data_IF_185341685651
#
_entry.id   IF_185341685651
#
_cell.length_a   1.000
_cell.length_b   1.000
_cell.length_c   1.000
_cell.angle_alpha   90.00
_cell.angle_beta   90.00
_cell.angle_gamma   90.00
#
_symmetry.space_group_name_H-M   'P 1'
#
loop_
_entity.id
_entity.type
_entity.pdbx_description
1 polymer ?
#
# COMPACT_ATOMS: atom_id res chain seq x y z
N UNK A 1 43.97 15.74 -43.19
CA UNK A 1 43.97 16.64 -42.07
C UNK A 1 41.91 16.90 -42.53
N UNK A 2 41.69 16.64 -41.12
CA UNK A 2 40.65 16.56 -40.71
C UNK A 2 39.78 18.14 -41.27
N UNK A 3 38.36 18.62 -41.92
CA UNK A 3 37.35 19.13 -41.45
C UNK A 3 36.74 19.11 -40.29
N UNK A 4 36.42 20.16 -39.12
CA UNK A 4 35.56 19.93 -38.21
C UNK A 4 34.07 20.09 -38.85
N UNK A 5 33.27 18.94 -38.82
CA UNK A 5 31.34 19.04 -38.63
C UNK A 5 31.33 19.55 -37.02
N UNK A 6 30.65 20.78 -36.71
CA UNK A 6 30.57 20.93 -35.52
C UNK A 6 28.47 20.81 -35.45
N UNK A 7 28.18 19.82 -35.42
CA UNK A 7 26.82 19.60 -34.47
C UNK A 7 26.81 19.53 -32.84
N UNK A 8 26.21 21.02 -32.89
CA UNK A 8 25.73 21.70 -31.72
C UNK A 8 24.21 20.23 -31.24
N UNK A 9 24.19 19.49 -30.25
CA UNK A 9 23.50 18.40 -29.95
C UNK A 9 22.70 19.82 -29.34
N UNK A 10 21.21 19.99 -29.94
CA UNK A 10 19.83 20.16 -29.48
C UNK A 10 19.69 19.60 -28.26
N UNK A 11 20.13 19.89 -26.76
CA UNK A 11 19.37 19.00 -25.95
C UNK A 11 17.88 20.03 -25.90
N UNK A 12 17.06 19.15 -26.03
CA UNK A 12 15.95 19.52 -25.69
C UNK A 12 15.44 19.42 -24.21
N UNK A 13 15.09 20.01 -23.79
CA UNK A 13 15.17 19.82 -22.07
C UNK A 13 13.53 19.86 -22.14
N UNK A 14 13.13 18.30 -21.84
CA UNK A 14 11.91 18.01 -21.39
C UNK A 14 11.49 18.31 -20.27
N UNK A 15 10.64 19.16 -19.99
CA UNK A 15 10.14 19.55 -18.62
C UNK A 15 9.36 18.35 -18.48
N UNK A 16 9.63 17.81 -17.17
CA UNK A 16 8.82 16.67 -16.30
C UNK A 16 7.23 16.95 -15.93
N UNK A 17 6.93 16.78 -17.08
CA UNK A 17 5.01 16.99 -17.52
C UNK A 17 4.52 16.02 -16.32
N UNK A 18 3.75 16.75 -15.11
CA UNK A 18 3.15 16.89 -14.01
C UNK A 18 2.62 15.24 -14.57
N UNK A 19 1.99 14.05 -14.06
CA UNK A 19 1.62 13.15 -14.67
C UNK A 19 -0.12 12.99 -14.81
N UNK A 20 -0.43 12.11 -15.18
CA UNK A 20 -2.09 12.20 -15.41
C UNK A 20 -2.85 11.28 -14.53
N UNK A 21 -3.80 11.24 -14.11
CA UNK A 21 -4.17 10.45 -13.35
C UNK A 21 -4.11 8.93 -13.61
N UNK A 22 -4.13 8.69 -14.71
CA UNK A 22 -3.68 7.02 -15.75
C UNK A 22 -2.42 6.66 -15.38
N UNK A 23 -1.19 7.90 -15.67
CA UNK A 23 -0.50 7.72 -15.52
C UNK A 23 -0.08 7.20 -13.91
N UNK A 24 -0.50 7.69 -12.92
CA UNK A 24 -0.26 7.58 -11.44
C UNK A 24 -0.90 6.65 -11.36
N UNK A 25 -2.38 5.95 -11.69
CA UNK A 25 -2.53 4.80 -11.53
C UNK A 25 -1.75 3.98 -11.92
N UNK A 26 -0.81 3.92 -13.39
CA UNK A 26 0.00 3.17 -13.62
C UNK A 26 1.42 2.91 -12.80
N UNK A 27 1.71 3.99 -12.14
CA UNK A 27 2.83 3.62 -11.12
C UNK A 27 2.15 3.27 -10.09
N UNK A 28 1.12 3.39 -9.33
CA UNK A 28 0.31 2.74 -8.09
C UNK A 28 0.20 1.34 -8.43
N UNK A 29 -0.34 0.94 -9.36
CA UNK A 29 -0.71 0.04 -9.21
C UNK A 29 0.09 -0.98 -11.17
N UNK A 30 0.88 -0.67 -11.66
CA UNK A 30 1.27 -1.25 -12.72
C UNK A 30 2.64 -0.65 -12.77
N UNK A 31 3.41 -0.53 -11.34
CA UNK A 31 5.23 -0.79 -11.04
C UNK A 31 5.30 -2.24 -10.52
N UNK A 32 6.96 -3.11 -11.03
CA UNK A 32 6.97 -3.73 -9.98
C UNK A 32 7.21 -3.37 -8.63
N UNK A 33 6.32 -4.48 -7.92
CA UNK A 33 6.16 -4.02 -6.03
C UNK A 33 7.54 -4.63 -5.59
N UNK A 34 8.11 -4.11 -4.83
CA UNK A 34 8.87 -4.38 -3.50
C UNK A 34 7.51 -5.34 -2.67
N UNK A 35 7.61 -6.54 -2.37
CA UNK A 35 6.77 -7.60 -1.92
C UNK A 35 5.98 -8.41 -3.27
N UNK A 36 5.96 -9.65 -3.18
CA UNK A 36 5.95 -10.37 -4.39
C UNK A 36 4.43 -10.30 -4.78
N UNK A 37 4.31 -10.25 -5.98
CA UNK A 37 2.87 -10.28 -6.36
C UNK A 37 1.51 -10.51 -5.74
N UNK A 38 2.43 -12.21 -5.11
CA UNK A 38 1.93 -13.40 -4.49
C UNK A 38 2.69 -12.89 -3.27
N UNK A 39 1.96 -13.45 -1.56
CA UNK A 39 2.78 -13.30 -0.30
C UNK A 39 1.83 -14.99 0.11
N UNK A 40 2.52 -15.90 0.72
CA UNK A 40 1.94 -16.80 1.19
C UNK A 40 0.96 -15.95 2.88
N UNK A 41 0.19 -15.72 2.96
CA UNK A 41 -0.39 -15.72 4.56
C UNK A 41 -0.78 -16.84 5.59
N UNK A 42 -0.78 -17.89 5.03
CA UNK A 42 -1.01 -19.04 5.75
C UNK A 42 -0.67 -20.00 5.34
N UNK A 43 -0.23 -21.45 5.94
CA UNK A 43 0.06 -22.99 5.35
C UNK A 43 -0.61 -23.01 3.67
N UNK A 44 0.19 -22.98 2.94
CA UNK A 44 -0.54 -23.42 1.32
C UNK A 44 -1.58 -22.46 0.94
N UNK A 45 -2.03 -21.18 1.41
CA UNK A 45 -2.59 -20.51 1.52
C UNK A 45 -2.29 -19.10 0.97
N UNK A 46 -2.39 -18.35 -0.59
CA UNK A 46 -1.74 -17.48 -1.10
C UNK A 46 -2.62 -16.32 -1.47
N UNK A 47 -2.20 -15.12 -1.05
CA UNK A 47 -2.72 -14.01 -1.44
C UNK A 47 -2.31 -13.43 -2.70
N UNK A 48 -2.84 -12.98 -3.65
CA UNK A 48 -2.34 -11.57 -4.80
C UNK A 48 -2.73 -11.00 -5.48
N UNK A 49 -2.58 -9.91 -6.86
CA UNK A 49 -2.91 -9.22 -7.44
C UNK A 49 -3.54 -10.07 -8.86
N UNK A 50 -3.92 -9.31 -9.31
CA UNK A 50 -4.33 -10.27 -10.91
C UNK A 50 -3.68 -10.26 -11.63
N UNK A 51 -2.11 -9.64 -12.08
CA UNK A 51 -1.06 -10.58 -12.46
C UNK A 51 -0.05 -11.23 -12.07
N UNK A 52 -0.67 -12.02 -11.12
CA UNK A 52 -0.33 -13.13 -11.10
C UNK A 52 -1.01 -14.32 -11.45
N UNK A 53 -2.89 -13.47 -11.07
CA UNK A 53 -3.74 -14.56 -11.21
C UNK A 53 -3.98 -15.03 -13.14
N UNK A 54 -3.06 -14.13 -14.23
CA UNK A 54 -3.24 -14.29 -15.50
C UNK A 54 -2.02 -14.55 -15.84
N UNK A 55 -1.13 -14.72 -14.72
CA UNK A 55 0.25 -15.79 -15.16
C UNK A 55 0.34 -17.07 -14.95
N UNK A 56 0.05 -18.14 -15.93
CA UNK A 56 -0.29 -19.68 -15.19
C UNK A 56 1.06 -20.04 -14.76
N UNK A 57 1.95 -19.66 -15.60
CA UNK A 57 3.62 -20.50 -15.39
C UNK A 57 4.00 -19.98 -14.15
N UNK A 58 3.49 -18.53 -13.48
CA UNK A 58 3.82 -18.75 -12.28
C UNK A 58 3.02 -19.11 -11.10
N UNK A 59 1.92 -19.29 -11.79
CA UNK A 59 1.34 -20.47 -10.71
C UNK A 59 1.76 -21.40 -10.55
N UNK A 60 1.55 -22.17 -11.93
CA UNK A 60 2.11 -23.42 -12.05
C UNK A 60 3.27 -23.74 -11.12
N UNK A 61 4.96 -22.73 -11.40
CA UNK A 61 5.59 -22.58 -10.50
C UNK A 61 5.87 -22.27 -8.90
N UNK A 62 4.50 -21.91 -8.49
CA UNK A 62 4.21 -22.04 -6.62
C UNK A 62 3.38 -22.89 -6.85
N UNK A 63 2.84 -24.11 -7.77
CA UNK A 63 2.18 -25.42 -7.18
C UNK A 63 0.61 -24.98 -7.24
N UNK A 64 0.23 -23.48 -7.39
CA UNK A 64 -1.01 -23.38 -7.26
C UNK A 64 -2.39 -24.84 -8.08
N UNK A 65 -3.18 -24.94 -6.92
CA UNK A 65 -3.87 -26.02 -7.52
C UNK A 65 -5.40 -25.60 -7.86
N UNK A 66 -5.63 -23.96 -6.68
CA UNK A 66 -6.90 -23.65 -6.52
C UNK A 66 -6.62 -22.00 -6.38
N UNK A 67 -7.82 -21.60 -7.43
CA UNK A 67 -7.92 -20.05 -7.28
C UNK A 67 -9.35 -19.55 -6.73
N UNK A 68 -9.20 -18.93 -5.93
CA UNK A 68 -10.67 -17.90 -5.60
C UNK A 68 -10.02 -16.69 -6.30
N UNK A 69 -11.41 -16.38 -7.15
CA UNK A 69 -11.12 -14.76 -7.71
C UNK A 69 -12.61 -14.10 -6.97
N UNK A 70 -11.87 -13.55 -6.13
CA UNK A 70 -12.87 -12.12 -5.32
C UNK A 70 -13.41 -10.84 -6.24
N UNK A 71 -13.18 -10.87 -7.40
CA UNK A 71 -13.44 -10.18 -8.06
C UNK A 71 -14.32 -10.71 -9.77
N UNK A 72 -14.69 -11.81 -9.95
CA UNK A 72 -15.24 -12.33 -11.03
C UNK A 72 -16.07 -11.78 -11.49
N UNK A 73 -16.32 -11.94 -12.81
CA UNK A 73 -17.20 -11.53 -14.20
C UNK A 73 -16.97 -9.92 -14.46
N UNK A 74 -15.85 -8.92 -13.33
CA UNK A 74 -15.58 -7.64 -14.33
C UNK A 74 -14.44 -7.29 -15.69
N UNK A 75 -14.67 -6.64 -16.22
CA UNK A 75 -13.97 -6.21 -17.06
C UNK A 75 -12.50 -6.31 -17.04
N UNK A 76 -11.91 -6.54 -15.94
CA UNK A 76 -9.92 -6.33 -15.73
C UNK A 76 -9.94 -8.13 -15.19
N UNK A 77 -11.19 -8.69 -14.74
CA UNK A 77 -10.51 -10.16 -13.91
C UNK A 77 -11.16 -11.55 -15.01
N UNK A 78 -10.57 -11.94 -15.70
CA UNK A 78 -11.11 -12.76 -17.28
C UNK A 78 -11.03 -14.26 -16.45
N UNK A 79 -10.24 -14.38 -15.22
CA UNK A 79 -9.80 -15.94 -14.65
C UNK A 79 -12.04 -16.37 -14.80
N UNK A 80 -12.02 -17.34 -15.31
CA UNK A 80 -12.80 -18.80 -15.63
C UNK A 80 -12.31 -20.15 -16.07
N UNK A 81 -12.74 -20.95 -15.42
CA UNK A 81 -12.88 -22.36 -15.57
C UNK A 81 -11.99 -22.35 -17.11
N UNK A 82 -12.61 -21.70 -18.27
CA UNK A 82 -11.69 -21.92 -19.67
C UNK A 82 -9.95 -21.40 -19.72
N UNK A 83 -9.93 -20.29 -18.77
CA UNK A 83 -8.40 -19.68 -18.38
C UNK A 83 -7.86 -20.45 -18.12
N UNK A 84 -8.09 -21.14 -16.58
CA UNK A 84 -7.25 -21.98 -15.81
C UNK A 84 -7.09 -23.55 -16.21
N UNK A 85 -8.09 -23.97 -17.57
CA UNK A 85 -8.03 -25.19 -17.80
C UNK A 85 -8.54 -26.34 -16.62
N UNK A 86 -8.09 -27.69 -16.93
CA UNK A 86 -8.18 -28.53 -15.83
C UNK A 86 -6.98 -28.79 -14.81
N UNK A 87 -6.10 -27.76 -14.78
CA UNK A 87 -4.80 -27.68 -13.72
C UNK A 87 -5.10 -27.07 -12.56
N UNK A 88 -6.43 -26.11 -12.57
CA UNK A 88 -6.35 -25.35 -11.09
C UNK A 88 -7.64 -25.73 -11.43
N UNK A 89 -8.77 -25.88 -10.37
CA UNK A 89 -9.86 -25.94 -9.82
C UNK A 89 -10.30 -24.18 -9.45
N UNK A 90 -11.53 -23.78 -9.77
CA UNK A 90 -11.54 -22.27 -9.82
C UNK A 90 -12.95 -21.96 -8.83
N UNK A 91 -12.46 -21.21 -8.31
CA UNK A 91 -13.91 -20.18 -7.91
C UNK A 91 -14.13 -19.06 -7.56
N UNK A 92 -15.00 -18.18 -8.45
CA UNK A 92 -15.06 -16.77 -8.95
C UNK A 92 -16.47 -16.48 -8.12
N UNK A 93 -16.13 -15.29 -7.15
CA UNK A 93 -16.70 -14.66 -6.07
C UNK A 93 -16.94 -13.05 -6.80
N UNK A 94 -18.06 -12.96 -7.44
CA UNK A 94 -19.03 -11.97 -8.24
C UNK A 94 -18.72 -10.53 -7.17
N UNK A 95 -17.87 -9.97 -6.51
CA UNK A 95 -17.76 -9.09 -5.42
C UNK A 95 -17.32 -7.69 -6.63
N UNK A 96 -18.23 -6.52 -6.07
CA UNK A 96 -17.97 -5.15 -6.83
C UNK A 96 -17.25 -4.76 -5.86
N UNK A 97 -16.06 -3.44 -5.91
CA UNK A 97 -14.69 -2.92 -5.70
C UNK A 97 -15.93 -1.80 -5.45
N UNK A 98 -16.86 -1.60 -4.46
CA UNK A 98 -17.77 -0.40 -3.85
C UNK A 98 -17.63 -0.33 -1.92
N UNK A 99 -17.59 0.44 -1.62
CA UNK A 99 -18.45 0.16 -0.52
C UNK A 99 -19.56 0.42 -0.08
N UNK A 100 -20.60 0.20 -0.93
CA UNK A 100 -21.93 0.34 -0.79
C UNK A 100 -22.16 -1.62 -0.92
N UNK A 101 -21.17 -2.39 -1.42
CA UNK A 101 -21.41 -4.16 -1.64
C UNK A 101 -20.68 -4.16 -0.49
N UNK A 102 -22.17 -5.68 -0.17
CA UNK A 102 -22.24 -6.90 1.32
C UNK A 102 -21.24 -7.62 0.50
N UNK A 103 -20.09 -8.05 0.63
CA UNK A 103 -19.29 -9.06 0.92
C UNK A 103 -19.56 -9.88 1.65
N UNK A 104 -19.95 -10.03 3.11
CA UNK A 104 -20.37 -10.87 4.18
C UNK A 104 -21.06 -12.51 3.47
N UNK A 105 -22.38 -12.12 2.63
CA UNK A 105 -22.71 -13.12 1.86
C UNK A 105 -22.04 -14.11 1.44
N UNK A 106 -20.13 -13.63 0.98
CA UNK A 106 -19.68 -14.74 0.48
C UNK A 106 -18.27 -14.97 1.32
N UNK A 107 -18.32 -14.80 2.73
CA UNK A 107 -17.41 -15.36 3.78
C UNK A 107 -17.65 -16.68 3.61
N UNK A 108 -18.47 -17.21 4.07
CA UNK A 108 -18.79 -18.54 4.37
C UNK A 108 -18.42 -19.61 2.98
N UNK A 109 -19.36 -19.17 2.38
CA UNK A 109 -19.11 -19.86 0.69
C UNK A 109 -17.63 -19.69 0.25
N UNK A 110 -16.96 -19.08 0.72
CA UNK A 110 -15.29 -18.82 0.18
C UNK A 110 -14.38 -19.71 1.18
N UNK A 111 -14.63 -19.37 2.66
CA UNK A 111 -14.05 -20.20 3.75
C UNK A 111 -14.39 -21.42 3.23
N UNK A 112 -15.20 -21.96 2.86
CA UNK A 112 -15.80 -23.38 2.74
C UNK A 112 -14.90 -24.01 1.88
N UNK A 113 -15.16 -23.65 0.75
CA UNK A 113 -13.95 -23.59 -0.45
C UNK A 113 -12.48 -23.84 -0.60
N UNK A 114 -12.23 -22.72 0.20
CA UNK A 114 -10.51 -22.40 0.96
C UNK A 114 -10.24 -24.06 1.81
N UNK A 115 -11.25 -24.27 2.75
CA UNK A 115 -10.71 -25.15 3.68
C UNK A 115 -10.95 -26.67 2.73
N UNK A 116 -12.03 -26.86 1.94
CA UNK A 116 -12.45 -28.00 1.47
C UNK A 116 -10.97 -28.26 0.18
N UNK A 117 -10.02 -27.18 -0.03
CA UNK A 117 -9.29 -27.21 -0.80
C UNK A 117 -7.97 -27.75 -0.15
N UNK A 118 -7.50 -27.05 1.00
CA UNK A 118 -6.82 -27.40 1.61
C UNK A 118 -6.76 -28.81 2.28
N UNK A 119 -7.71 -29.08 2.76
CA UNK A 119 -7.96 -30.46 3.20
C UNK A 119 -7.74 -31.78 1.91
N UNK A 120 -7.14 -31.03 1.21
CA UNK A 120 -6.70 -31.76 0.15
C UNK A 120 -5.12 -31.79 -0.23
N UNK A 121 -4.06 -33.37 0.48
CA UNK A 121 -3.05 -32.99 0.56
C UNK A 121 -2.12 -32.60 -0.99
N UNK A 122 -1.42 -31.68 -0.37
CA UNK A 122 -0.06 -31.10 -1.59
C UNK A 122 -1.51 -30.40 -2.41
N UNK A 123 -2.45 -29.87 -2.01
CA UNK A 123 -3.22 -28.26 -2.63
C UNK A 123 -2.66 -26.75 -2.13
N UNK A 124 -2.84 -26.19 -3.08
CA UNK A 124 -1.94 -24.67 -2.85
C UNK A 124 -3.10 -23.80 -3.06
N UNK A 125 -3.60 -23.03 -2.29
CA UNK A 125 -5.04 -22.02 -2.67
C UNK A 125 -4.40 -20.98 -3.25
N UNK A 126 -4.66 -20.14 -4.01
CA UNK A 126 -4.50 -18.50 -4.25
C UNK A 126 -5.65 -17.80 -4.60
N UNK A 127 -5.51 -16.95 -3.56
CA UNK A 127 -6.81 -15.94 -3.12
C UNK A 127 -6.81 -14.49 -3.86
N UNK A 128 -7.05 -14.13 -5.01
CA UNK A 128 -6.99 -12.51 -5.38
C UNK A 128 -8.29 -11.98 -5.64
N UNK A 129 -7.70 -10.41 -6.21
CA UNK A 129 -8.95 -9.61 -6.77
C UNK A 129 -8.21 -8.62 -7.71
N UNK A 130 -8.58 -7.50 -7.66
CA UNK A 130 -7.69 -6.83 -8.63
C UNK A 130 -6.63 -6.31 -8.48
N UNK A 131 -6.12 -5.86 -7.33
CA UNK A 131 -4.89 -5.54 -6.76
C UNK A 131 -4.09 -6.68 -5.63
N UNK A 132 -4.87 -7.61 -5.09
CA UNK A 132 -4.88 -8.08 -3.93
C UNK A 132 -5.24 -7.66 -2.41
N UNK A 133 -5.99 -6.62 -2.25
CA UNK A 133 -5.39 -5.62 -0.78
C UNK A 133 -6.76 -5.89 -0.19
N UNK A 134 -8.30 -5.79 -1.21
CA UNK A 134 -9.48 -5.36 -0.14
C UNK A 134 -10.37 -6.11 -0.08
N UNK A 135 -10.81 -6.89 -1.19
CA UNK A 135 -11.97 -8.16 -1.33
C UNK A 135 -11.11 -9.35 -1.15
N UNK A 136 -10.02 -9.67 -2.19
CA UNK A 136 -9.27 -10.85 -1.41
C UNK A 136 -8.86 -11.03 0.05
N UNK A 137 -8.09 -10.14 0.66
CA UNK A 137 -8.36 -10.31 1.93
C UNK A 137 -9.23 -10.25 2.85
N UNK A 138 -10.39 -9.43 2.53
CA UNK A 138 -11.55 -9.86 3.28
C UNK A 138 -12.07 -11.29 3.08
N UNK A 139 -11.91 -12.05 2.46
CA UNK A 139 -12.15 -13.69 1.80
C UNK A 139 -10.92 -14.54 2.95
N UNK A 140 -9.57 -13.74 2.75
CA UNK A 140 -8.98 -14.65 3.94
C UNK A 140 -8.85 -14.43 5.14
N UNK A 141 -9.15 -13.48 5.65
CA UNK A 141 -9.35 -13.15 7.03
C UNK A 141 -11.02 -14.24 7.59
N UNK A 142 -11.55 -13.47 7.20
CA UNK A 142 -12.63 -14.74 6.97
C UNK A 142 -12.70 -15.68 7.29
N UNK A 143 -12.35 -16.40 6.48
CA UNK A 143 -11.11 -18.17 6.66
C UNK A 143 -11.13 -18.50 8.07
N UNK A 144 -10.00 -17.33 8.08
CA UNK A 144 -9.05 -17.57 9.52
C UNK A 144 -9.77 -17.60 10.72
N UNK A 145 -11.21 -16.57 10.83
CA UNK A 145 -11.98 -16.28 11.69
C UNK A 145 -12.62 -17.56 11.59
N UNK A 146 -13.35 -17.95 10.48
CA UNK A 146 -14.01 -19.11 10.41
C UNK A 146 -13.26 -20.75 10.57
N UNK A 147 -12.47 -20.91 10.53
CA UNK A 147 -11.98 -21.97 10.24
C UNK A 147 -11.15 -22.13 11.70
N UNK A 148 -9.90 -21.51 11.85
CA UNK A 148 -9.55 -21.65 12.59
C UNK A 148 -9.53 -20.57 14.32
N UNK A 149 -10.84 -20.11 14.24
CA UNK A 149 -11.70 -19.58 15.41
C UNK A 149 -10.66 -18.07 16.12
N UNK A 150 -9.70 -17.79 14.72
CA UNK A 150 -9.12 -16.53 15.42
C UNK A 150 -10.59 -15.10 15.31
N UNK A 151 -9.91 -14.26 16.52
CA UNK A 151 -10.62 -12.89 16.51
C UNK A 151 -9.84 -12.22 15.16
N UNK A 152 -11.19 -11.24 15.04
CA UNK A 152 -10.17 -10.54 13.96
C UNK A 152 -9.35 -10.05 13.85
N UNK A 153 -8.61 -9.76 14.89
CA UNK A 153 -7.93 -8.78 15.62
C UNK A 153 -6.02 -10.10 15.16
N UNK A 154 -6.42 -11.10 15.78
CA UNK A 154 -5.67 -12.22 15.65
C UNK A 154 -5.12 -12.65 14.16
N UNK A 155 -6.61 -12.70 13.52
CA UNK A 155 -6.34 -13.10 11.81
C UNK A 155 -5.65 -11.60 11.13
N UNK A 156 -5.88 -10.69 11.28
CA UNK A 156 -5.24 -9.20 11.02
C UNK A 156 -3.61 -9.50 11.44
N UNK A 157 -3.38 -9.85 12.77
CA UNK A 157 -1.95 -10.02 12.71
C UNK A 157 -1.10 -10.89 12.12
N UNK A 158 -1.64 -12.11 11.91
CA UNK A 158 -1.58 -13.55 11.32
C UNK A 158 -0.99 -13.20 9.57
N UNK A 159 -2.12 -12.63 8.75
CA UNK A 159 -1.51 -11.77 7.49
C UNK A 159 -0.51 -10.77 7.39
N UNK A 160 -0.79 -9.89 8.33
CA UNK A 160 0.31 -8.98 7.97
C UNK A 160 1.72 -9.36 8.95
N UNK A 161 2.09 -10.47 9.13
CA UNK A 161 3.37 -10.39 9.85
C UNK A 161 4.11 -11.12 8.64
N UNK A 162 3.21 -12.32 8.30
CA UNK A 162 3.24 -12.96 7.14
C UNK A 162 3.86 -12.74 5.56
N UNK A 163 2.99 -11.27 5.26
CA UNK A 163 3.93 -10.24 4.36
C UNK A 163 5.21 -9.65 4.24
N UNK A 164 5.59 -9.17 5.36
CA UNK A 164 6.89 -8.52 5.64
C UNK A 164 7.81 -9.58 6.12
N UNK A 165 8.38 -9.93 5.26
CA UNK A 165 10.12 -10.10 5.36
C UNK A 165 10.56 -8.69 6.04
N UNK A 166 11.52 -9.40 6.72
CA UNK A 166 12.12 -8.36 7.82
C UNK A 166 13.30 -7.40 6.82
N UNK A 167 13.07 -6.18 6.60
CA UNK A 167 14.19 -5.05 6.90
C UNK A 167 14.24 -3.85 6.09
N UNK A 168 15.05 -3.12 7.19
CA UNK A 168 14.53 -1.71 8.04
C UNK A 168 14.94 -0.72 6.66
N UNK A 169 14.38 0.54 6.52
CA UNK A 169 14.37 1.72 6.89
C UNK A 169 13.65 2.87 6.09
N UNK A 170 12.81 3.85 6.81
CA UNK A 170 11.91 4.75 7.13
C UNK A 170 10.64 3.98 7.31
N UNK A 171 10.13 3.47 8.10
CA UNK A 171 9.03 2.76 8.59
C UNK A 171 7.86 3.48 8.56
N UNK A 172 7.12 3.50 7.32
CA UNK A 172 5.52 3.91 7.89
C UNK A 172 4.58 2.34 8.16
N UNK A 173 4.30 2.22 9.61
CA UNK A 173 3.93 1.05 10.09
C UNK A 173 2.04 1.13 9.98
N UNK A 174 1.84 0.03 10.65
CA UNK A 174 0.37 0.00 11.35
C UNK A 174 0.19 0.48 12.93
N UNK A 175 -1.08 0.91 13.32
CA UNK A 175 -1.42 1.11 14.79
C UNK A 175 -0.37 0.72 15.97
N UNK A 176 -0.35 -1.28 15.39
CA UNK A 176 -0.18 -2.23 16.23
C UNK A 176 1.27 -2.27 16.36
N UNK A 177 2.21 -1.55 15.97
CA UNK A 177 3.46 -1.33 16.60
C UNK A 177 3.95 0.09 16.67
N UNK A 178 2.98 1.03 16.65
CA UNK A 178 3.15 2.34 17.16
C UNK A 178 3.11 2.48 18.40
N UNK A 179 2.08 0.92 18.94
CA UNK A 179 1.24 1.29 20.20
C UNK A 179 2.44 0.64 21.07
N UNK A 180 3.66 -0.42 20.43
CA UNK A 180 4.51 -0.95 21.35
C UNK A 180 6.10 -0.21 21.88
N UNK A 181 5.70 0.75 22.41
CA UNK A 181 6.67 1.63 22.80
C UNK A 181 8.21 1.03 23.15
N UNK A 182 8.23 -0.51 23.60
CA UNK A 182 9.63 -1.24 24.10
C UNK A 182 10.10 -1.18 22.63
N UNK A 183 8.90 -1.58 21.29
CA UNK A 183 9.58 -1.81 20.37
C UNK A 183 10.66 -0.59 19.47
N UNK A 184 9.53 0.61 19.85
CA UNK A 184 9.82 1.94 19.45
C UNK A 184 11.23 2.31 19.64
N UNK A 185 11.58 2.23 21.05
CA UNK A 185 12.77 2.29 21.73
C UNK A 185 13.80 1.36 21.02
N UNK A 186 13.73 -0.06 20.89
CA UNK A 186 14.56 -0.67 20.08
C UNK A 186 14.83 -0.55 18.80
N UNK A 187 13.73 0.22 18.28
CA UNK A 187 14.04 0.75 16.24
C UNK A 187 14.88 1.87 16.53
N UNK A 188 14.93 2.60 18.04
CA UNK A 188 15.37 3.95 17.84
C UNK A 188 14.85 5.14 17.25
N UNK A 189 13.19 4.78 17.14
CA UNK A 189 12.35 6.06 17.19
C UNK A 189 12.29 7.13 17.50
N UNK A 190 12.19 8.15 17.73
CA UNK A 190 11.89 9.46 18.72
C UNK A 190 11.33 10.63 18.29
N UNK A 191 10.54 10.21 16.98
CA UNK A 191 9.45 10.79 16.74
C UNK A 191 8.19 10.15 16.37
N UNK A 192 7.16 10.58 16.73
CA UNK A 192 5.78 10.08 16.16
C UNK A 192 4.95 10.70 15.78
N UNK A 193 4.54 10.94 14.35
CA UNK A 193 3.86 11.47 13.33
C UNK A 193 2.16 10.24 13.27
N UNK A 194 0.92 10.59 13.97
CA UNK A 194 -0.15 10.08 14.34
C UNK A 194 -0.87 10.38 13.21
N UNK A 195 -0.77 10.03 11.75
CA UNK A 195 -2.44 10.65 11.01
C UNK A 195 -3.34 10.16 11.19
N UNK A 196 -3.90 9.75 12.28
CA UNK A 196 -4.89 8.91 12.58
C UNK A 196 -4.86 9.47 14.16
N UNK A 197 -4.64 10.34 14.47
CA UNK A 197 -4.77 10.78 15.91
C UNK A 197 -6.69 10.66 16.47
N UNK A 198 -6.76 10.42 17.55
CA UNK A 198 -8.41 10.57 18.36
C UNK A 198 -9.03 9.52 17.43
N UNK A 199 -8.93 8.89 16.12
CA UNK A 199 -10.19 7.74 16.06
C UNK A 199 -9.85 6.46 16.21
N UNK A 200 -11.00 6.06 16.15
CA UNK A 200 -11.24 4.64 16.85
C UNK A 200 -10.62 3.44 16.72
N UNK A 201 -9.50 3.27 17.84
CA UNK A 201 -8.22 2.01 17.48
C UNK A 201 -6.85 2.94 17.46
N UNK A 202 -6.72 4.23 17.25
CA UNK A 202 -5.50 4.89 16.95
C UNK A 202 -5.17 5.43 18.21
N UNK A 203 -4.74 4.64 19.28
CA UNK A 203 -4.35 5.25 20.61
C UNK A 203 -2.84 5.78 20.12
N UNK A 204 -3.23 7.10 20.92
CA UNK A 204 -1.22 7.83 21.12
C UNK A 204 -1.48 9.43 21.33
N UNK A 205 -0.87 9.88 22.24
CA UNK A 205 -0.86 11.31 22.50
C UNK A 205 0.60 11.67 23.32
N UNK A 206 1.18 12.72 23.54
CA UNK A 206 2.11 12.91 24.20
C UNK A 206 2.25 12.18 25.76
N UNK A 207 1.08 11.92 26.14
CA UNK A 207 1.12 11.14 27.20
C UNK A 207 1.31 9.77 27.35
N UNK A 208 0.78 9.36 26.50
CA UNK A 208 0.83 7.77 26.41
C UNK A 208 2.33 7.58 25.72
N UNK A 209 2.82 8.44 25.10
CA UNK A 209 4.34 8.36 24.67
C UNK A 209 5.51 8.26 25.93
N UNK A 210 4.97 9.39 26.27
CA UNK A 210 5.75 9.99 27.66
C UNK A 210 7.45 10.67 27.18
N UNK A 211 8.10 11.34 28.07
CA UNK A 211 9.44 11.82 27.50
C UNK A 211 10.17 11.31 26.42
N UNK A 212 10.18 10.06 26.11
CA UNK A 212 11.11 9.10 25.03
C UNK A 212 10.68 9.19 23.83
N UNK A 213 9.54 9.90 23.72
CA UNK A 213 9.45 10.76 22.01
C UNK A 213 8.45 11.72 21.87
N UNK A 214 8.78 12.61 20.43
CA UNK A 214 8.17 13.69 20.32
C UNK A 214 6.79 13.09 19.94
N UNK A 215 5.80 13.62 20.48
CA UNK A 215 4.86 13.51 19.31
C UNK A 215 4.01 14.48 18.99
N UNK A 216 3.49 14.27 17.25
CA UNK A 216 2.42 14.82 16.99
C UNK A 216 0.80 14.31 16.26
N UNK A 217 -0.08 14.81 16.67
CA UNK A 217 -1.17 13.89 16.09
C UNK A 217 -1.74 14.83 14.99
N UNK A 218 -2.55 14.15 13.97
CA UNK A 218 -3.04 14.33 12.90
C UNK A 218 -4.24 13.70 13.07
N UNK A 219 -5.52 14.38 12.86
CA UNK A 219 -6.98 13.97 13.14
C UNK A 219 -7.57 13.35 12.10
N UNK A 220 -6.70 13.25 11.19
CA UNK A 220 -7.42 12.47 9.90
C UNK A 220 -8.03 11.83 9.91
N UNK A 221 -9.71 11.48 8.93
CA UNK A 221 -9.98 10.87 8.67
C UNK A 221 -9.72 10.15 7.03
N UNK A 222 -10.12 9.09 7.00
CA UNK A 222 -9.81 8.21 5.79
C UNK A 222 -10.96 8.13 4.70
N UNK A 223 -11.24 9.56 4.56
CA UNK A 223 -12.47 9.50 3.82
C UNK A 223 -11.99 10.33 2.27
N UNK A 224 -12.78 10.54 1.51
CA UNK A 224 -12.70 11.18 -0.33
C UNK A 224 -13.21 12.27 0.32
N UNK A 225 -13.51 13.20 1.28
CA UNK A 225 -14.16 14.32 1.56
C UNK A 225 -13.22 15.01 2.61
N UNK A 226 -12.49 14.51 3.28
CA UNK A 226 -11.47 15.02 3.92
C UNK A 226 -10.00 15.32 3.76
N UNK A 227 -10.01 17.07 3.64
CA UNK A 227 -9.47 17.49 3.40
C UNK A 227 -7.66 17.55 4.22
N UNK A 228 -6.57 16.66 3.45
CA UNK A 228 -5.61 16.17 3.93
C UNK A 228 -4.30 17.74 3.63
N UNK A 229 -4.85 18.81 2.78
CA UNK A 229 -3.67 19.61 2.22
C UNK A 229 -3.21 19.97 3.46
N UNK A 230 -4.19 20.50 3.89
CA UNK A 230 -3.90 21.93 5.05
C UNK A 230 -2.66 21.15 6.04
N UNK A 231 -2.89 19.80 6.11
CA UNK A 231 -1.63 18.98 7.10
C UNK A 231 0.07 18.77 6.17
N UNK A 232 -0.34 18.60 4.80
CA UNK A 232 1.13 18.37 4.09
C UNK A 232 2.35 19.30 4.50
N UNK A 233 2.25 20.86 4.82
CA UNK A 233 2.88 21.61 5.01
C UNK A 233 3.29 21.31 6.67
N UNK A 234 2.55 21.53 7.70
CA UNK A 234 2.87 21.16 8.94
C UNK A 234 3.57 19.47 9.39
N UNK A 235 3.20 18.63 8.60
CA UNK A 235 3.62 16.97 8.69
C UNK A 235 5.00 16.98 8.20
N UNK A 236 5.26 17.75 7.12
CA UNK A 236 6.50 17.85 6.52
C UNK A 236 7.48 18.36 6.99
N UNK A 237 7.26 19.25 8.02
CA UNK A 237 7.57 19.78 8.44
C UNK A 237 8.25 19.82 10.16
N UNK A 238 7.40 18.79 10.24
CA UNK A 238 7.28 17.38 11.73
C UNK A 238 8.47 16.70 11.37
N UNK A 239 8.58 15.85 10.06
CA UNK A 239 9.11 14.93 9.41
C UNK A 239 10.59 15.40 9.60
N UNK A 240 10.88 16.92 8.59
CA UNK A 240 11.64 17.20 8.20
C UNK A 240 13.01 17.89 9.57
N UNK A 241 12.18 18.54 10.49
CA UNK A 241 13.15 18.73 11.89
C UNK A 241 13.25 17.62 12.32
N UNK A 242 12.54 16.90 12.80
CA UNK A 242 13.04 15.34 13.56
C UNK A 242 14.29 14.84 12.65
N UNK A 243 14.54 14.89 11.51
CA UNK A 243 15.52 14.81 10.76
C UNK A 243 16.95 14.98 10.24
N UNK A 244 16.43 16.52 10.88
CA UNK A 244 17.75 17.36 11.31
C UNK A 244 18.65 16.45 12.07
N UNK A 245 18.16 15.89 13.58
CA UNK A 245 18.79 15.24 13.60
C UNK A 245 19.47 13.95 13.85
N UNK A 246 20.89 13.86 14.13
CA UNK A 246 21.79 12.42 13.41
C UNK A 246 20.87 11.28 13.41
N UNK A 247 20.49 11.24 15.19
CA UNK A 247 19.75 10.28 15.99
C UNK A 247 18.29 10.17 15.47
N UNK A 248 17.82 11.43 14.52
CA UNK A 248 16.53 11.74 14.28
C UNK A 248 15.61 10.79 13.62
N UNK A 249 14.93 10.02 13.89
CA UNK A 249 14.15 8.91 13.22
C UNK A 249 12.54 9.24 13.86
N UNK A 250 11.97 9.27 12.69
CA UNK A 250 10.43 9.37 12.52
C UNK A 250 10.15 7.75 12.24
N UNK A 251 8.93 7.77 13.27
CA UNK A 251 7.74 7.26 12.60
C UNK A 251 6.14 7.69 12.17
N UNK A 252 5.91 7.48 11.14
CA UNK A 252 4.33 7.94 10.56
C UNK A 252 3.63 6.85 10.35
N UNK A 253 2.64 7.00 10.99
CA UNK A 253 1.46 5.61 11.30
C UNK A 253 -0.07 6.46 10.61
N UNK A 254 -0.84 5.38 10.38
CA UNK A 254 -1.86 5.87 10.26
C UNK A 254 -2.72 4.40 11.40
N UNK A 255 -3.62 3.96 11.06
CA UNK A 255 -4.86 2.88 11.42
C UNK A 255 -4.09 1.33 10.71
N UNK A 256 -3.95 1.31 9.51
CA UNK A 256 -3.63 0.53 8.67
C UNK A 256 -1.90 0.66 8.01
N UNK A 257 -1.68 2.49 8.10
CA UNK A 257 -0.19 2.48 7.52
C UNK A 257 -0.67 2.82 5.71
N UNK A 258 -1.69 2.71 5.17
CA UNK A 258 -1.47 2.62 3.86
C UNK A 258 -2.10 3.86 2.96
N UNK A 259 -3.25 4.24 3.73
CA UNK A 259 -3.25 5.98 2.69
C UNK A 259 -3.01 7.18 3.40
N UNK A 260 -3.78 7.30 4.77
CA UNK A 260 -3.21 8.93 4.84
C UNK A 260 -1.78 8.86 5.66
N UNK A 261 -1.29 8.11 6.29
CA UNK A 261 0.52 7.96 6.79
C UNK A 261 1.38 8.25 5.75
N UNK A 262 1.06 7.16 4.38
CA UNK A 262 2.01 7.20 3.36
C UNK A 262 1.69 8.70 2.34
N UNK A 263 0.50 9.09 2.35
CA UNK A 263 -0.18 10.72 1.71
C UNK A 263 0.90 11.47 2.27
N UNK A 264 0.90 11.50 3.28
CA UNK A 264 2.12 12.66 4.27
C UNK A 264 3.25 12.56 3.99
N UNK A 265 3.97 11.52 4.12
CA UNK A 265 5.28 11.13 3.41
C UNK A 265 5.50 11.23 1.93
N UNK A 266 4.36 10.84 1.16
CA UNK A 266 4.88 11.48 -0.19
C UNK A 266 4.80 13.12 -0.49
N UNK A 267 3.88 13.65 0.74
CA UNK A 267 3.87 14.91 0.50
C UNK A 267 5.31 16.05 0.95
N UNK A 268 5.85 15.38 1.98
CA UNK A 268 7.43 15.97 2.26
C UNK A 268 8.35 15.29 1.41
N UNK A 269 8.25 13.93 0.88
CA UNK A 269 9.39 13.63 0.19
C UNK A 269 9.61 14.90 -1.20
N UNK A 270 8.11 15.26 -1.71
CA UNK A 270 7.78 16.02 -2.72
C UNK A 270 8.23 17.68 -2.04
N UNK A 271 7.85 18.37 -0.99
CA UNK A 271 8.23 19.36 -0.46
C UNK A 271 9.71 19.82 -0.37
N UNK A 272 10.44 18.86 0.47
CA UNK A 272 11.67 18.36 1.15
C UNK A 272 12.43 18.10 0.50
N UNK A 273 12.72 16.89 -0.40
CA UNK A 273 13.42 16.24 -1.29
C UNK A 273 13.47 16.72 -2.70
N UNK A 274 12.35 17.61 -2.90
CA UNK A 274 12.17 18.01 -4.05
C UNK A 274 11.63 17.18 -5.49
N UNK A 275 11.37 16.16 -4.84
CA UNK A 275 10.67 15.02 -5.71
C UNK A 275 9.45 15.19 -6.62
N UNK A 276 9.44 14.97 -8.16
CA UNK A 276 8.02 14.63 -8.41
C UNK A 276 6.70 13.82 -7.89
N UNK A 277 5.62 14.09 -7.56
CA UNK A 277 5.05 13.01 -7.24
C UNK A 277 5.19 11.67 -8.11
N UNK A 278 5.13 11.72 -9.08
CA UNK A 278 5.90 10.07 -9.78
C UNK A 278 7.25 9.46 -9.06
N UNK A 279 7.77 9.88 -8.82
CA UNK A 279 9.46 9.64 -7.98
C UNK A 279 8.90 9.71 -6.76
N UNK A 280 8.40 10.29 -5.71
CA UNK A 280 8.35 9.94 -4.24
C UNK A 280 7.07 8.63 -5.04
N UNK A 281 6.11 8.50 -5.70
CA UNK A 281 5.53 6.94 -5.61
C UNK A 281 6.48 6.14 -5.54
N UNK A 282 7.45 6.40 -6.77
CA UNK A 282 8.22 5.16 -6.98
C UNK A 282 9.05 4.61 -5.88
N UNK A 283 9.45 5.82 -5.57
CA UNK A 283 10.62 5.99 -4.39
C UNK A 283 9.87 4.95 -3.19
N UNK A 284 8.64 5.52 -2.50
CA UNK A 284 8.09 4.52 -1.70
C UNK A 284 7.36 3.51 -1.84
N UNK A 285 7.07 3.24 -3.14
CA UNK A 285 6.67 1.77 -3.77
C UNK A 285 7.67 0.73 -3.64
N UNK A 286 9.18 1.04 -3.67
CA UNK A 286 10.19 0.27 -3.54
C UNK A 286 10.12 -0.78 -2.15
N UNK A 287 9.82 0.27 -1.35
CA UNK A 287 10.21 0.29 0.37
C UNK A 287 8.44 -0.86 0.98
N UNK A 288 6.99 -0.50 0.05
CA UNK A 288 6.27 -1.22 0.83
C UNK A 288 4.92 -0.47 -0.27
N UNK A 289 3.95 -1.53 -0.36
CA UNK A 289 2.56 -1.07 -1.04
C UNK A 289 2.19 0.20 -0.28
N UNK A 290 1.74 0.64 -0.98
CA UNK A 290 0.63 2.47 -0.26
C UNK A 290 -1.17 2.18 -1.18
N UNK A 291 -1.84 3.01 -0.63
CA UNK A 291 -3.02 3.04 -1.07
C UNK A 291 -3.97 4.45 -0.67
N UNK A 292 -3.47 5.55 -1.09
CA UNK A 292 -3.90 6.65 -0.31
C UNK A 292 -5.46 6.65 -1.35
N UNK A 293 -6.29 7.14 -0.63
CA UNK A 293 -7.39 6.82 -1.14
C UNK A 293 -7.82 8.10 -2.32
N UNK A 294 -8.68 8.11 -3.29
CA UNK A 294 -8.68 9.27 -4.52
C UNK A 294 -8.89 10.60 -4.39
N UNK A 295 -9.15 10.63 -3.24
CA UNK A 295 -9.03 12.47 -3.04
C UNK A 295 -7.76 12.95 -2.38
N UNK A 296 -7.01 11.95 -1.71
CA UNK A 296 -5.71 12.41 -0.98
C UNK A 296 -4.61 11.94 -2.80
N UNK A 297 -4.85 11.35 -3.43
CA UNK A 297 -3.97 11.38 -4.96
C UNK A 297 -4.50 12.42 -5.22
N UNK A 298 -5.75 13.24 -5.55
CA UNK A 298 -5.73 14.74 -6.39
C UNK A 298 -5.18 15.50 -5.58
N UNK A 299 -5.16 15.75 -4.09
CA UNK A 299 -4.42 16.37 -3.43
C UNK A 299 -3.06 16.95 -3.33
N UNK A 300 -2.12 15.03 -4.00
CA UNK A 300 -1.27 15.62 -4.14
C UNK A 300 -0.42 15.55 -5.54
N UNK A 301 -1.45 15.85 -6.34
CA UNK A 301 -1.62 15.76 -7.71
C UNK A 301 -1.51 17.53 -7.96
N UNK A 302 -2.60 18.28 -6.97
CA UNK A 302 -2.24 20.06 -6.89
C UNK A 302 -1.25 19.75 -6.41
N UNK A 303 -0.74 19.79 -5.20
CA UNK A 303 0.29 20.15 -4.53
C UNK A 303 1.91 19.83 -5.70
N UNK A 304 1.93 18.94 -6.81
CA UNK A 304 2.91 18.20 -7.92
C UNK A 304 2.78 19.52 -8.46
N UNK A 305 1.45 20.07 -9.38
CA UNK A 305 1.24 21.60 -10.00
C UNK A 305 1.67 22.69 -9.25
N UNK A 306 1.11 22.97 -8.12
CA UNK A 306 1.86 24.14 -6.72
C UNK A 306 3.23 24.19 -6.91
N UNK A 307 4.23 23.47 -6.93
CA UNK A 307 5.67 23.12 -6.66
C UNK A 307 6.03 23.07 -7.64
N UNK A 308 5.89 22.77 -8.68
CA UNK A 308 6.31 23.00 -10.28
C UNK A 308 5.73 24.39 -11.00
N UNK A 309 4.89 24.88 -10.58
CA UNK A 309 4.64 26.17 -11.18
C UNK A 309 5.80 27.74 -10.23
N UNK A 310 5.56 27.09 -8.79
CA UNK A 310 6.74 28.18 -7.85
C UNK A 310 8.17 27.73 -8.50
N UNK A 311 8.65 26.33 -8.61
CA UNK A 311 9.84 26.17 -9.41
C UNK A 311 10.03 26.99 -10.91
N UNK A 312 9.35 27.14 -11.73
CA UNK A 312 8.98 27.81 -12.77
C UNK A 312 8.86 29.56 -12.81
N UNK A 313 8.70 29.89 -11.57
CA UNK A 313 8.51 31.30 -11.34
C UNK A 313 9.47 31.77 -10.59
N UNK A 314 10.66 30.83 -9.71
CA UNK A 314 11.72 31.05 -9.20
C UNK A 314 13.00 31.28 -10.22
N UNK A 315 12.31 30.48 -11.56
CA UNK A 315 14.05 30.64 -12.58
C UNK A 315 13.99 31.62 -13.55
N UNK A 316 12.95 32.33 -13.36
CA UNK A 316 12.48 33.59 -14.05
C UNK A 316 13.02 34.81 -13.73
N UNK A 317 13.30 34.90 -12.34
CA UNK A 317 13.40 36.08 -11.51
C UNK A 317 15.50 35.81 -11.20
#
# INVERSE_FOLDING_TARGET
MQTMNNQQEIHVNVSPATPSVKDLVKVLYGGKRFGNHVDEVWPNLFIGDMSVANDRYSLWKLGITHVVNAAHGRMHCQGSHDFYGSSVDYYGVPADDSPSFDLSRYFFPSAEYIQSALDTDGARVFVHCAVGVSRSASLVLAYLMIHHHYTLLEAINKNYTLIRGSHENHTITSRAVAQNKTTLLKLGITHVLNAAHSKRGSIGNQSFYGSSFVYCGIPADDSTYFDLDVYFKPAADFIHNALKSPDGKVLVHCIMGMSRSSTLVLAYLMIYQHLTLKQALQKLLQKRAIYPNRNFLALLLDLDLQLTRKKKTCQIL
#
